data_IF_294513461738
#
_entry.id   IF_294513461738
#
_cell.length_a   1.000
_cell.length_b   1.000
_cell.length_c   1.000
_cell.angle_alpha   90.00
_cell.angle_beta   90.00
_cell.angle_gamma   90.00
#
_symmetry.space_group_name_H-M   'P 1'
#
loop_
_entity.id
_entity.type
_entity.pdbx_description
1 polymer ?
#
# COMPACT_ATOMS: atom_id res chain seq x y z
N UNK A 1 15.42 -11.66 18.38
CA UNK A 1 15.13 -10.56 19.00
C UNK A 1 14.43 -9.94 17.40
N UNK A 2 15.51 -9.57 16.52
CA UNK A 2 15.14 -8.75 15.10
C UNK A 2 14.71 -9.86 14.57
N UNK A 3 14.97 -11.03 14.17
CA UNK A 3 14.35 -11.74 13.20
C UNK A 3 12.39 -12.39 13.37
N UNK A 4 12.10 -11.83 14.88
CA UNK A 4 10.81 -12.18 15.78
C UNK A 4 10.34 -10.73 15.16
N UNK A 5 11.33 -9.47 15.04
CA UNK A 5 10.25 -8.39 14.97
C UNK A 5 10.21 -8.35 13.03
N UNK A 6 11.18 -8.98 12.43
CA UNK A 6 10.91 -9.23 11.12
C UNK A 6 9.35 -10.01 10.76
N UNK A 7 9.43 -11.09 11.46
CA UNK A 7 8.63 -12.01 11.29
C UNK A 7 7.05 -11.35 11.17
N UNK A 8 7.11 -10.50 12.53
CA UNK A 8 5.90 -10.05 13.23
C UNK A 8 5.21 -8.86 11.98
N UNK A 9 6.43 -7.47 11.55
CA UNK A 9 5.82 -6.46 10.38
C UNK A 9 5.67 -7.10 9.39
N UNK A 10 6.33 -8.31 8.91
CA UNK A 10 5.52 -8.86 7.49
C UNK A 10 4.12 -9.76 7.57
N UNK A 11 4.18 -10.30 8.74
CA UNK A 11 2.91 -11.01 8.95
C UNK A 11 1.98 -10.31 8.99
N UNK A 12 2.30 -8.27 9.67
CA UNK A 12 0.91 -7.56 9.60
C UNK A 12 0.80 -6.92 8.68
N UNK A 13 1.89 -7.09 7.79
CA UNK A 13 2.06 -6.46 6.52
C UNK A 13 0.49 -7.57 5.22
N UNK A 14 1.08 -8.36 5.51
CA UNK A 14 0.35 -9.52 4.57
C UNK A 14 -1.39 -9.57 4.97
N UNK A 15 -1.27 -9.31 6.77
CA UNK A 15 -2.88 -9.11 7.08
C UNK A 15 -3.23 -7.68 6.26
N UNK A 16 -2.98 -6.49 6.12
CA UNK A 16 -3.24 -5.40 5.53
C UNK A 16 -3.76 -5.77 4.00
N UNK A 17 -2.99 -6.56 3.33
CA UNK A 17 -3.01 -7.26 1.96
C UNK A 17 -4.49 -7.76 2.03
N UNK A 18 -4.43 -8.93 2.77
CA UNK A 18 -5.37 -9.69 2.79
C UNK A 18 -6.65 -9.09 2.80
N UNK A 19 -6.89 -8.09 4.10
CA UNK A 19 -8.00 -7.38 4.32
C UNK A 19 -8.18 -6.25 3.38
N UNK A 20 -7.17 -5.81 2.38
CA UNK A 20 -7.55 -4.92 1.16
C UNK A 20 -8.44 -5.61 0.00
N UNK A 21 -8.19 -6.85 -0.36
CA UNK A 21 -8.21 -8.05 -1.21
C UNK A 21 -9.76 -8.61 -0.61
N UNK A 22 -9.84 -8.40 0.40
CA UNK A 22 -11.28 -8.99 1.14
C UNK A 22 -12.27 -7.83 0.66
N UNK A 23 -11.99 -6.42 1.27
CA UNK A 23 -12.75 -5.54 0.71
C UNK A 23 -13.22 -5.50 -0.43
N UNK A 24 -12.31 -5.56 -1.55
CA UNK A 24 -12.15 -5.20 -3.52
C UNK A 24 -13.03 -6.70 -3.49
N UNK A 25 -12.76 -7.80 -3.35
CA UNK A 25 -13.67 -8.68 -3.83
C UNK A 25 -14.84 -8.53 -3.49
N UNK A 26 -15.71 -8.11 -1.61
CA UNK A 26 -16.98 -7.72 -1.44
C UNK A 26 -17.36 -6.45 -2.35
N UNK A 27 -16.61 -5.34 -2.64
CA UNK A 27 -17.38 -4.55 -3.49
C UNK A 27 -17.72 -4.94 -4.70
N UNK A 28 -16.40 -5.73 -5.52
CA UNK A 28 -16.83 -6.82 -6.62
C UNK A 28 -18.39 -7.07 -6.80
N UNK A 29 -18.43 -8.28 -6.23
CA UNK A 29 -19.93 -9.05 -5.98
C UNK A 29 -20.66 -7.84 -5.63
N UNK A 30 -20.83 -6.82 -4.42
CA UNK A 30 -22.02 -5.83 -4.63
C UNK A 30 -22.33 -5.49 -5.59
N UNK A 31 -21.05 -4.95 -6.45
CA UNK A 31 -21.59 -3.91 -7.79
C UNK A 31 -22.43 -5.14 -8.40
N UNK A 32 -21.75 -6.45 -9.00
CA UNK A 32 -22.57 -7.47 -9.57
C UNK A 32 -23.85 -7.74 -9.48
N UNK A 33 -24.15 -7.90 -7.84
CA UNK A 33 -25.54 -8.08 -7.55
C UNK A 33 -26.32 -6.69 -7.82
N UNK A 34 -26.06 -5.73 -7.67
CA UNK A 34 -26.48 -4.15 -7.59
C UNK A 34 -27.23 -4.19 -9.00
N UNK A 35 -26.02 -4.15 -9.96
CA UNK A 35 -26.75 -4.68 -11.03
C UNK A 35 -27.91 -5.60 -11.80
N UNK A 36 -27.50 -6.50 -11.16
CA UNK A 36 -28.19 -7.82 -11.69
C UNK A 36 -29.63 -8.57 -11.11
N UNK A 37 -29.47 -8.28 -9.82
CA UNK A 37 -30.76 -8.13 -8.46
C UNK A 37 -32.11 -7.34 -8.90
N UNK A 38 -33.02 -7.55 -9.21
CA UNK A 38 -34.47 -6.26 -9.02
C UNK A 38 -34.56 -6.17 -7.96
N UNK A 39 -34.26 -7.65 -6.65
CA UNK A 39 -34.79 -7.33 -5.35
C UNK A 39 -33.24 -6.21 -4.93
N UNK A 40 -32.52 -6.00 -5.19
CA UNK A 40 -31.54 -5.31 -4.60
C UNK A 40 -31.76 -3.55 -4.67
N UNK A 41 -32.20 -3.00 -4.07
CA UNK A 41 -32.95 -1.63 -3.74
C UNK A 41 -31.47 -1.14 -3.48
N UNK A 42 -31.41 0.61 -3.53
CA UNK A 42 -30.61 1.26 -3.45
C UNK A 42 -30.96 1.84 -1.64
N UNK A 43 -31.66 1.87 -1.38
CA UNK A 43 -31.93 1.42 0.09
C UNK A 43 -30.70 0.12 0.29
N UNK A 44 -31.16 -0.93 0.80
CA UNK A 44 -30.03 -1.80 0.69
C UNK A 44 -28.72 -1.94 0.00
N UNK A 45 -28.39 -1.36 -1.07
CA UNK A 45 -27.44 -0.60 -1.60
C UNK A 45 -26.69 -0.67 -0.19
N UNK A 46 -26.58 0.93 -0.21
CA UNK A 46 -26.33 2.04 0.74
C UNK A 46 -25.90 1.34 2.22
N UNK A 47 -26.80 0.13 2.38
CA UNK A 47 -26.68 -0.47 3.84
C UNK A 47 -25.47 -1.19 4.02
N UNK A 48 -24.91 -1.51 2.68
CA UNK A 48 -23.98 -2.32 2.60
C UNK A 48 -22.84 -1.84 2.05
N UNK A 49 -22.54 -0.93 1.44
CA UNK A 49 -21.61 0.45 1.36
C UNK A 49 -21.29 0.89 2.97
N UNK A 50 -22.19 1.06 3.92
CA UNK A 50 -21.56 1.63 4.81
C UNK A 50 -21.17 0.15 5.53
N UNK A 51 -21.22 -0.84 5.14
CA UNK A 51 -20.39 -1.75 6.07
C UNK A 51 -18.93 -1.81 5.62
N UNK A 52 -18.88 -2.01 4.24
CA UNK A 52 -17.83 -1.93 3.71
C UNK A 52 -16.95 -0.32 3.99
N UNK A 53 -17.56 0.75 4.76
CA UNK A 53 -16.79 1.43 4.84
C UNK A 53 -16.55 1.67 6.59
N UNK A 54 -17.17 0.88 7.70
CA UNK A 54 -17.05 0.27 8.44
C UNK A 54 -15.42 -0.91 8.58
N UNK A 55 -15.68 -1.36 7.47
CA UNK A 55 -14.14 -2.36 7.15
C UNK A 55 -13.18 -1.60 6.50
N UNK A 56 -13.25 -0.25 6.01
CA UNK A 56 -12.25 0.47 5.68
C UNK A 56 -11.97 1.15 7.10
N UNK A 57 -12.73 1.71 7.99
CA UNK A 57 -12.27 2.04 9.11
C UNK A 57 -11.09 0.86 10.11
N UNK A 58 -11.81 -0.34 10.08
CA UNK A 58 -10.76 -1.38 10.31
C UNK A 58 -9.87 -1.90 9.86
N UNK A 59 -9.39 -1.46 8.30
CA UNK A 59 -8.43 -1.55 7.60
C UNK A 59 -7.15 -0.22 8.12
N UNK A 60 -7.90 0.62 8.26
CA UNK A 60 -6.82 1.84 9.05
C UNK A 60 -5.93 1.55 10.20
N UNK A 61 -6.94 0.94 10.93
CA UNK A 61 -6.29 0.11 12.28
C UNK A 61 -5.32 -0.86 12.04
N UNK A 62 -5.51 -1.37 11.31
CA UNK A 62 -4.73 -2.73 10.56
C UNK A 62 -3.39 -2.20 10.24
N UNK A 63 -3.71 -1.30 8.91
CA UNK A 63 -2.02 -0.26 8.55
C UNK A 63 -1.45 0.39 9.76
N UNK A 64 -2.27 1.05 10.85
CA UNK A 64 -1.64 1.64 11.97
C UNK A 64 -0.59 0.57 13.00
N UNK A 65 -1.19 -0.58 13.23
CA UNK A 65 -0.26 -1.11 14.07
C UNK A 65 0.87 -1.92 13.07
N UNK A 66 0.64 -2.26 11.78
CA UNK A 66 1.60 -2.70 10.91
C UNK A 66 2.46 -2.14 10.89
N UNK A 67 2.02 -0.51 10.62
CA UNK A 67 3.10 0.77 10.69
C UNK A 67 4.36 1.03 11.67
N UNK A 68 3.38 0.50 12.83
CA UNK A 68 4.27 0.56 14.11
C UNK A 68 5.39 -0.39 14.54
N UNK A 69 5.14 -1.96 13.75
CA UNK A 69 5.53 -2.96 14.05
C UNK A 69 6.84 -2.61 13.08
N UNK A 70 6.73 -1.72 11.95
CA UNK A 70 8.01 -1.63 11.42
C UNK A 70 8.38 -0.58 11.84
N UNK A 71 8.19 0.58 12.52
CA UNK A 71 8.95 1.35 13.16
C UNK A 71 9.95 0.71 14.24
N UNK A 72 9.20 -0.50 15.01
CA UNK A 72 9.81 -1.10 16.16
C UNK A 72 11.24 -1.69 15.23
N UNK A 73 10.86 -2.30 14.41
CA UNK A 73 11.56 -3.34 13.41
C UNK A 73 13.04 -2.05 12.47
N UNK A 74 12.87 -0.61 12.41
CA UNK A 74 13.60 -0.37 12.35
C UNK A 74 14.70 0.59 13.23
N UNK A 75 14.35 0.80 14.23
CA UNK A 75 14.68 0.67 15.73
C UNK A 75 15.68 0.41 15.97
N UNK A 76 15.27 -1.35 15.56
CA UNK A 76 16.11 -2.70 16.63
C UNK A 76 17.41 -2.97 14.78
N UNK A 77 16.91 -2.48 14.00
CA UNK A 77 17.88 -1.84 12.54
C UNK A 77 18.78 -1.12 13.03
N UNK A 78 18.32 0.22 13.23
CA UNK A 78 19.30 1.36 14.19
C UNK A 78 20.12 1.05 15.34
N UNK A 79 19.64 0.21 15.94
CA UNK A 79 20.45 -0.15 17.02
C UNK A 79 21.72 -1.11 16.61
N UNK A 80 21.21 -2.13 15.73
CA UNK A 80 22.32 -2.91 15.30
C UNK A 80 23.44 -2.39 14.28
N UNK A 81 22.93 -1.13 13.26
CA UNK A 81 23.56 -0.50 12.91
C UNK A 81 25.08 0.04 13.93
N UNK A 82 24.16 1.00 14.64
CA UNK A 82 25.37 1.84 15.51
C UNK A 82 26.15 0.92 16.15
N UNK A 83 25.66 -0.12 16.56
CA UNK A 83 26.59 -0.95 17.47
C UNK A 83 28.01 -1.87 16.14
N UNK A 84 27.54 -2.10 15.12
CA UNK A 84 28.55 -2.50 14.36
C UNK A 84 29.32 -1.37 13.77
N UNK A 85 28.82 0.04 13.80
CA UNK A 85 29.71 1.18 13.09
C UNK A 85 30.68 1.52 14.34
N UNK A 86 30.53 1.46 15.55
CA UNK A 86 31.02 1.84 16.52
C UNK A 86 32.34 0.63 16.79
N UNK A 87 32.01 -0.85 16.53
CA UNK A 87 33.12 -1.84 16.42
C UNK A 87 34.38 -1.23 14.94
N UNK A 88 33.15 -0.87 14.07
CA UNK A 88 34.16 -0.65 12.56
C UNK A 88 35.41 0.50 13.35
N UNK A 89 34.79 1.30 13.85
CA UNK A 89 35.57 2.72 14.45
C UNK A 89 36.79 2.03 15.19
N UNK A 90 36.12 0.93 16.14
CA UNK A 90 37.28 0.72 16.87
C UNK A 90 38.46 -0.37 16.20
N UNK A 91 38.34 -1.15 15.29
CA UNK A 91 38.56 -1.54 14.79
C UNK A 91 39.75 -0.86 13.59
N UNK A 92 39.16 -0.03 13.15
CA UNK A 92 39.89 0.85 11.84
C UNK A 92 41.26 1.36 12.71
N UNK A 93 41.12 2.25 14.18
CA UNK A 93 41.47 2.84 14.49
C UNK A 93 42.66 1.90 15.34
N UNK A 94 42.72 0.46 15.84
CA UNK A 94 43.74 -0.07 16.09
C UNK A 94 44.08 -0.48 14.72
N UNK A 95 43.83 -1.30 13.85
CA UNK A 95 44.65 -1.03 12.23
C UNK A 95 45.59 0.14 12.42
N UNK A 96 45.16 0.93 12.33
CA UNK A 96 45.41 2.27 11.54
C UNK A 96 46.81 2.42 12.53
N UNK A 97 46.66 2.06 14.18
CA UNK A 97 47.71 2.53 14.72
C UNK A 97 48.93 1.09 14.87
N UNK A 98 48.58 -0.35 14.34
CA UNK A 98 49.84 -1.01 14.00
C UNK A 98 50.27 -1.10 12.67
N UNK A 99 49.81 -0.25 11.29
CA UNK A 99 50.56 0.30 10.71
C UNK A 99 51.07 1.53 10.68
N UNK A 100 50.92 2.13 11.82
CA UNK A 100 51.98 3.56 12.02
C UNK A 100 53.21 3.12 13.01
N UNK A 101 52.85 2.01 14.07
CA UNK A 101 53.95 1.32 14.63
C UNK A 101 54.99 0.44 13.69
N UNK A 102 54.56 -0.41 12.44
CA UNK A 102 55.16 -0.84 11.37
C UNK A 102 55.98 0.09 10.47
N UNK A 103 55.14 1.07 10.25
CA UNK A 103 56.22 1.92 9.59
C UNK A 103 57.06 3.14 10.54
N UNK A 104 57.27 2.90 11.86
CA UNK A 104 58.29 3.48 12.69
C UNK A 104 59.45 2.38 12.56
N UNK A 105 59.66 1.00 12.44
CA UNK A 105 59.99 0.10 12.28
C UNK A 105 59.76 -0.47 13.73
N UNK A 106 59.01 -0.25 14.45
CA UNK A 106 58.73 -1.04 15.99
C UNK A 106 58.35 -2.16 15.84
N UNK A 107 58.24 -3.61 16.43
CA UNK A 107 57.55 -4.91 16.53
C UNK A 107 55.77 -4.71 16.72
N UNK A 108 55.64 -5.26 15.41
CA UNK A 108 53.82 -5.52 15.59
C UNK A 108 53.43 -7.07 16.08
N UNK A 109 52.51 -7.30 15.80
CA UNK A 109 51.24 -8.40 15.76
C UNK A 109 51.01 -8.74 14.13
N UNK A 110 51.77 -9.46 13.49
CA UNK A 110 51.39 -9.80 12.19
C UNK A 110 50.02 -10.43 12.33
N UNK A 111 49.84 -11.61 13.44
CA UNK A 111 48.65 -12.09 13.16
C UNK A 111 47.47 -11.21 13.87
N UNK A 112 47.32 -10.43 14.31
CA UNK A 112 46.31 -9.38 14.93
C UNK A 112 46.08 -8.27 13.75
N UNK A 113 47.15 -7.44 12.96
CA UNK A 113 47.13 -7.36 11.63
C UNK A 113 45.90 -8.15 10.64
N UNK A 114 46.22 -8.97 10.14
CA UNK A 114 46.06 -9.62 9.28
C UNK A 114 44.20 -10.56 9.74
N UNK A 115 43.55 -10.19 10.79
CA UNK A 115 42.96 -10.63 11.48
C UNK A 115 41.70 -9.19 11.19
N UNK A 116 42.53 -7.97 11.78
CA UNK A 116 41.76 -6.57 11.35
C UNK A 116 41.66 -6.33 9.99
N UNK A 117 42.49 -6.55 9.36
CA UNK A 117 42.54 -6.60 7.69
C UNK A 117 41.22 -7.22 7.10
N UNK A 118 41.14 -8.35 7.65
CA UNK A 118 39.53 -9.21 7.37
C UNK A 118 38.38 -9.05 7.40
N UNK A 119 38.20 -8.53 8.92
CA UNK A 119 37.17 -8.11 9.85
C UNK A 119 36.92 -6.89 9.25
N UNK A 120 37.80 -5.71 9.23
CA UNK A 120 37.00 -4.52 8.71
C UNK A 120 36.09 -4.55 7.49
N UNK A 121 36.49 -5.22 6.59
CA UNK A 121 35.44 -5.12 5.14
C UNK A 121 34.36 -5.52 5.57
N UNK A 122 34.33 -6.79 6.23
CA UNK A 122 33.31 -8.09 6.79
C UNK A 122 32.12 -7.13 7.63
N UNK A 123 32.60 -6.01 8.22
CA UNK A 123 32.23 -4.98 9.19
C UNK A 123 31.50 -4.20 8.18
N UNK A 124 32.13 -3.38 7.14
CA UNK A 124 31.70 -2.78 6.42
C UNK A 124 30.25 -3.06 5.17
N UNK A 125 30.82 -4.60 4.81
CA UNK A 125 29.24 -4.88 4.42
C UNK A 125 28.36 -4.99 5.03
N UNK A 126 28.42 -5.73 6.43
CA UNK A 126 27.04 -5.86 7.39
C UNK A 126 26.55 -4.52 7.02
N UNK A 127 27.20 -3.18 7.88
CA UNK A 127 26.72 -1.74 7.19
C UNK A 127 26.07 -1.77 6.34
N UNK A 128 26.66 -1.87 4.90
CA UNK A 128 25.74 -1.60 3.67
C UNK A 128 24.01 -2.49 3.58
N UNK A 129 24.35 -4.02 4.01
CA UNK A 129 23.31 -4.31 4.51
C UNK A 129 22.44 -4.19 4.87
N UNK A 130 23.10 -3.70 6.09
CA UNK A 130 21.71 -3.18 7.08
C UNK A 130 21.05 -1.23 6.99
N UNK A 131 21.83 -0.63 6.21
CA UNK A 131 21.34 0.76 5.73
C UNK A 131 20.45 0.26 4.50
N UNK A 132 20.72 -0.94 3.48
CA UNK A 132 19.45 -1.30 2.25
C UNK A 132 18.68 -1.92 3.30
N UNK A 133 18.21 -2.55 4.48
CA UNK A 133 17.62 -3.10 5.26
C UNK A 133 16.47 -2.05 6.11
N UNK A 134 17.22 -1.08 6.19
CA UNK A 134 16.74 0.05 6.84
C UNK A 134 15.72 1.27 6.00
N UNK A 135 16.00 1.35 4.91
CA UNK A 135 15.64 2.05 3.59
C UNK A 135 14.67 1.09 3.03
N UNK A 136 14.87 -0.34 3.13
CA UNK A 136 13.27 -1.11 2.74
C UNK A 136 11.95 -1.11 3.54
N UNK A 137 12.69 -0.87 4.91
CA UNK A 137 11.44 -0.68 5.73
C UNK A 137 10.88 0.47 6.19
N UNK A 138 11.68 1.76 5.90
CA UNK A 138 11.27 2.86 5.81
C UNK A 138 10.36 2.81 4.28
N UNK A 139 10.55 2.40 3.28
CA UNK A 139 9.76 2.17 2.20
C UNK A 139 8.25 1.68 2.44
N UNK A 140 8.22 0.68 2.93
CA UNK A 140 6.94 0.12 3.30
C UNK A 140 6.28 0.93 4.40
N UNK A 141 7.04 1.61 6.00
CA UNK A 141 5.91 2.36 6.55
C UNK A 141 5.55 3.29 5.25
N UNK A 142 6.18 4.12 4.53
CA UNK A 142 5.29 5.22 3.32
C UNK A 142 4.43 4.69 2.60
N UNK A 143 4.46 3.28 2.31
CA UNK A 143 3.31 2.43 1.46
C UNK A 143 2.33 2.47 1.76
N UNK A 144 2.57 2.42 3.26
CA UNK A 144 1.58 1.74 4.44
C UNK A 144 0.68 2.98 4.76
N UNK A 145 1.20 4.34 4.86
CA UNK A 145 0.82 5.62 5.02
C UNK A 145 -0.08 6.03 3.94
N UNK A 146 0.34 6.27 2.57
CA UNK A 146 -0.02 6.38 1.83
C UNK A 146 -1.66 5.15 1.04
N UNK A 147 -1.27 3.71 1.53
CA UNK A 147 -2.56 3.27 1.99
C UNK A 147 -3.81 3.55 2.58
N UNK A 148 -3.10 4.08 4.25
CA UNK A 148 -4.26 4.77 5.44
C UNK A 148 -5.00 6.07 4.67
N UNK A 149 -4.41 6.93 3.92
CA UNK A 149 -4.55 7.83 3.62
C UNK A 149 -5.52 8.02 1.94
N UNK A 150 -5.56 6.81 1.56
CA UNK A 150 -6.20 6.32 0.54
C UNK A 150 -6.93 5.20 0.54
N UNK A 151 -7.38 5.11 1.51
CA UNK A 151 -7.79 3.76 1.86
C UNK A 151 -8.93 3.19 1.11
N UNK A 152 -9.98 4.43 0.14
CA UNK A 152 -10.52 4.10 -0.55
C UNK A 152 -10.42 3.60 -1.61
N UNK A 153 -9.07 4.78 -2.49
CA UNK A 153 -8.64 4.04 -3.51
C UNK A 153 -7.80 2.89 -3.73
N UNK A 154 -7.36 1.99 -2.47
CA UNK A 154 -6.48 0.94 -2.50
C UNK A 154 -7.83 -0.25 -2.32
N UNK A 155 -9.01 0.31 -1.67
CA UNK A 155 -9.85 -0.38 -1.33
C UNK A 155 -10.90 -0.28 -2.63
N UNK A 156 -11.07 0.41 -3.63
CA UNK A 156 -12.21 0.51 -4.39
C UNK A 156 -12.43 -0.19 -5.72
N UNK A 157 -12.96 -1.20 -6.19
CA UNK A 157 -13.48 -2.02 -7.52
C UNK A 157 -13.90 -1.34 -8.34
N UNK A 158 -13.27 -0.55 -9.25
CA UNK A 158 -13.48 0.48 -10.46
C UNK A 158 -13.77 0.07 -11.11
N UNK A 159 -13.39 -1.58 -12.39
CA UNK A 159 -13.63 -2.36 -13.41
C UNK A 159 -15.36 -2.15 -14.00
N UNK A 160 -15.46 -2.89 -13.47
CA UNK A 160 -17.66 -2.65 -13.76
C UNK A 160 -18.14 -1.55 -13.51
N UNK A 161 -17.78 -0.73 -13.35
CA UNK A 161 -18.24 0.82 -13.09
C UNK A 161 -17.80 1.17 -14.69
N UNK A 162 -16.61 1.13 -14.76
CA UNK A 162 -16.10 1.59 -16.02
C UNK A 162 -16.28 0.82 -17.00
N UNK A 163 -16.83 -0.04 -17.27
CA UNK A 163 -16.97 -0.87 -18.49
C UNK A 163 -18.38 -0.41 -18.49
N UNK A 164 -19.32 -0.18 -17.78
CA UNK A 164 -20.65 0.43 -17.49
C UNK A 164 -20.59 1.64 -17.80
N UNK A 165 -19.71 2.29 -17.77
CA UNK A 165 -19.63 3.92 -18.06
C UNK A 165 -19.38 3.83 -19.86
N UNK A 166 -18.52 2.90 -20.44
CA UNK A 166 -18.58 2.92 -21.42
C UNK A 166 -19.27 2.47 -23.04
N UNK A 167 -20.39 1.74 -22.06
CA UNK A 167 -21.45 0.92 -22.67
C UNK A 167 -22.75 2.32 -22.51
N UNK A 168 -22.41 3.16 -21.43
CA UNK A 168 -24.21 4.01 -21.44
C UNK A 168 -23.47 4.91 -22.50
N UNK A 169 -22.36 5.19 -22.51
CA UNK A 169 -21.30 6.35 -23.57
C UNK A 169 -21.82 6.46 -25.01
N UNK A 170 -21.08 4.73 -24.97
CA UNK A 170 -21.75 4.32 -26.49
C UNK A 170 -23.27 3.89 -27.41
N UNK A 171 -23.96 4.04 -25.70
CA UNK A 171 -25.47 3.50 -26.25
C UNK A 171 -26.26 5.60 -26.47
N UNK A 172 -25.66 5.89 -25.82
CA UNK A 172 -26.08 7.15 -25.60
C UNK A 172 -25.52 8.46 -26.82
N UNK A 173 -24.32 7.89 -27.52
CA UNK A 173 -23.64 9.06 -28.18
C UNK A 173 -24.84 9.82 -29.73
N UNK A 174 -25.76 8.89 -29.90
CA UNK A 174 -26.40 9.20 -30.81
C UNK A 174 -27.07 10.79 -30.78
N UNK A 175 -27.07 10.56 -29.19
CA UNK A 175 -28.08 11.72 -28.54
C UNK A 175 -26.78 13.01 -28.45
N UNK A 176 -25.39 13.19 -28.43
CA UNK A 176 -24.82 14.27 -28.51
C UNK A 176 -23.70 14.44 -29.77
N UNK A 177 -22.89 15.40 -30.05
CA UNK A 177 -22.33 15.78 -31.06
C UNK A 177 -21.30 14.90 -31.19
N UNK A 178 -20.42 14.59 -30.49
CA UNK A 178 -19.25 13.69 -30.20
C UNK A 178 -19.18 13.04 -28.78
N UNK A 179 -18.89 11.87 -29.00
CA UNK A 179 -18.37 10.43 -28.05
C UNK A 179 -17.71 11.69 -26.77
N UNK A 180 -17.23 12.04 -26.71
CA UNK A 180 -16.05 12.95 -25.70
C UNK A 180 -17.21 13.88 -24.83
N UNK A 181 -18.62 14.71 -25.47
CA UNK A 181 -19.15 15.40 -25.20
C UNK A 181 -20.45 14.44 -24.46
N UNK A 182 -20.46 13.76 -25.25
CA UNK A 182 -21.44 12.39 -24.48
C UNK A 182 -20.98 12.17 -23.11
N UNK A 183 -19.81 11.83 -23.33
CA UNK A 183 -18.81 11.36 -21.59
C UNK A 183 -19.15 12.82 -20.84
N UNK A 184 -18.61 13.39 -20.87
CA UNK A 184 -19.01 14.68 -19.99
C UNK A 184 -19.91 14.88 -19.61
N UNK A 185 -21.46 14.67 -20.46
CA UNK A 185 -22.74 14.75 -19.90
C UNK A 185 -23.25 13.43 -18.54
N UNK A 186 -22.51 12.44 -19.12
CA UNK A 186 -22.44 11.86 -18.47
C UNK A 186 -22.15 11.33 -17.41
N UNK A 187 -20.38 11.58 -17.21
CA UNK A 187 -20.05 12.15 -16.19
C UNK A 187 -20.71 13.03 -15.21
N UNK A 188 -21.16 14.11 -15.84
CA UNK A 188 -22.07 15.19 -14.76
C UNK A 188 -23.43 14.70 -14.10
N UNK A 189 -23.91 13.46 -15.39
CA UNK A 189 -25.22 13.22 -14.19
C UNK A 189 -24.66 11.92 -13.18
N UNK A 190 -24.04 11.26 -13.50
CA UNK A 190 -23.22 10.23 -12.47
C UNK A 190 -22.43 11.19 -11.20
N UNK A 191 -22.11 12.12 -10.80
CA UNK A 191 -21.91 13.40 -10.52
C UNK A 191 -23.10 13.63 -9.53
N UNK A 192 -24.15 14.22 -9.93
CA UNK A 192 -25.24 14.56 -9.38
C UNK A 192 -26.13 13.40 -8.89
N UNK A 193 -26.00 12.01 -9.69
CA UNK A 193 -26.62 10.91 -8.99
C UNK A 193 -25.72 10.84 -7.58
N UNK A 194 -24.36 10.02 -7.50
CA UNK A 194 -23.66 10.30 -6.51
C UNK A 194 -24.02 10.97 -5.42
N UNK A 195 -23.89 12.05 -5.78
CA UNK A 195 -24.36 13.31 -4.26
C UNK A 195 -25.73 13.46 -4.14
N UNK A 196 -26.83 13.12 -5.03
CA UNK A 196 -28.49 13.35 -4.42
C UNK A 196 -28.65 11.65 -3.92
N UNK A 197 -28.18 10.70 -3.93
CA UNK A 197 -28.40 9.54 -3.34
C UNK A 197 -26.90 9.41 -2.64
N UNK A 198 -26.08 10.31 -1.89
CA UNK A 198 -25.07 9.78 -1.04
C UNK A 198 -24.17 8.68 -1.23
N UNK A 199 -23.99 8.14 -2.43
CA UNK A 199 -23.29 6.74 -2.95
C UNK A 199 -21.85 7.29 -3.76
N UNK A 200 -21.09 6.59 -3.56
CA UNK A 200 -19.95 6.28 -4.14
C UNK A 200 -19.98 6.45 -6.07
N UNK A 201 -19.22 7.49 -6.66
CA UNK A 201 -19.22 7.26 -8.27
C UNK A 201 -19.42 6.27 -8.81
N UNK A 202 -18.67 4.95 -8.31
CA UNK A 202 -18.90 3.48 -9.07
C UNK A 202 -20.14 3.14 -9.32
N UNK A 203 -21.22 3.08 -7.60
CA UNK A 203 -22.21 2.58 -7.64
C UNK A 203 -23.23 3.65 -8.20
N UNK A 204 -23.33 4.73 -8.60
CA UNK A 204 -23.45 5.86 -9.54
C UNK A 204 -23.98 5.59 -10.53
N UNK A 205 -22.87 5.34 -11.22
CA UNK A 205 -22.61 4.46 -12.66
C UNK A 205 -23.58 3.56 -12.54
N UNK A 206 -23.59 2.87 -11.90
CA UNK A 206 -24.35 1.58 -12.21
C UNK A 206 -26.17 1.59 -11.77
N UNK A 207 -26.33 2.36 -11.15
CA UNK A 207 -27.60 2.87 -11.02
C UNK A 207 -28.40 3.46 -11.95
N UNK A 208 -27.44 4.85 -12.57
CA UNK A 208 -27.65 5.36 -13.61
C UNK A 208 -28.20 4.03 -14.93
N UNK A 209 -27.24 2.98 -15.29
CA UNK A 209 -27.56 1.69 -16.16
C UNK A 209 -28.83 1.17 -15.80
N UNK A 210 -28.85 0.72 -14.54
CA UNK A 210 -30.26 0.49 -14.08
C UNK A 210 -31.44 1.24 -14.68
N UNK A 211 -31.51 2.47 -14.42
CA UNK A 211 -32.78 3.23 -14.96
C UNK A 211 -32.53 3.37 -16.37
N UNK A 212 -31.74 3.57 -16.99
CA UNK A 212 -31.94 3.40 -18.59
C UNK A 212 -32.41 2.26 -19.27
N UNK A 213 -31.90 0.68 -18.71
CA UNK A 213 -32.36 -0.15 -18.82
C UNK A 213 -34.20 -0.30 -18.57
N UNK A 214 -34.07 0.26 -17.55
CA UNK A 214 -35.92 0.35 -17.21
C UNK A 214 -36.68 0.52 -18.12
N UNK A 215 -36.03 1.84 -18.33
CA UNK A 215 -36.73 2.81 -19.78
C UNK A 215 -36.98 2.17 -20.73
N UNK A 216 -35.83 1.58 -21.27
CA UNK A 216 -36.10 0.76 -22.73
C UNK A 216 -36.81 -0.34 -22.66
N UNK A 217 -37.48 -1.13 -21.72
CA UNK A 217 -38.46 -2.17 -21.40
C UNK A 217 -39.85 -1.56 -21.30
N UNK A 218 -39.99 -0.27 -21.02
CA UNK A 218 -41.48 0.30 -21.29
C UNK A 218 -41.61 1.13 -22.36
N UNK A 219 -40.81 1.43 -23.18
CA UNK A 219 -41.03 2.00 -24.33
C UNK A 219 -41.15 1.24 -25.57
#
# INVERSE_FOLDING_TARGET
MLEKAIADADAAYELVLGKIDEIRIREEVTQKKFLDDPGMSLAILKKLIQRWDSMREELIRYIDDAIERYRKLAELLEERFSSIEEELYFNQVELDTIMQLESQGKPISVSKKEELENLIPRLREGLAQLDKKIKEVNGRIEELKRMRENVYEATSYKGLADDIFTQIVNSLQTKYESPEEAAVKIRSQVEIIAQREGIPREYATLYLWKRLKGQLRTG
#
